data_IF_551418615777
#
_entry.id   IF_551418615777
#
_cell.length_a   1.000
_cell.length_b   1.000
_cell.length_c   1.000
_cell.angle_alpha   90.00
_cell.angle_beta   90.00
_cell.angle_gamma   90.00
#
_symmetry.space_group_name_H-M   'P 1'
#
loop_
_entity.id
_entity.type
_entity.pdbx_description
1 polymer ?
#
# COMPACT_ATOMS: atom_id res chain seq x y z
N UNK A 1 -35.50 -23.17 29.97
CA UNK A 1 -36.09 -23.00 28.37
C UNK A 1 -35.02 -21.52 28.24
N UNK A 2 -33.73 -21.82 27.50
CA UNK A 2 -32.47 -20.85 27.59
C UNK A 2 -32.61 -21.19 26.06
N UNK A 3 -32.66 -20.22 25.25
CA UNK A 3 -32.48 -19.93 23.76
C UNK A 3 -30.59 -19.27 23.73
N UNK A 4 -29.92 -19.80 22.76
CA UNK A 4 -28.93 -19.56 22.99
C UNK A 4 -28.75 -19.10 21.13
N UNK A 5 -28.58 -18.09 20.92
CA UNK A 5 -28.50 -17.40 19.23
C UNK A 5 -27.02 -16.67 19.65
N UNK A 6 -26.52 -17.59 18.56
CA UNK A 6 -25.03 -17.15 17.92
C UNK A 6 -25.59 -15.78 17.02
N UNK A 7 -24.50 -15.17 17.03
CA UNK A 7 -24.32 -13.54 16.11
C UNK A 7 -23.98 -14.23 14.50
N UNK A 8 -24.78 -13.75 13.38
CA UNK A 8 -24.92 -14.14 12.00
C UNK A 8 -23.47 -13.56 11.71
N UNK A 9 -22.98 -14.57 10.88
CA UNK A 9 -21.50 -13.84 10.29
C UNK A 9 -21.88 -13.03 9.20
N UNK A 10 -21.82 -11.50 9.15
CA UNK A 10 -21.77 -10.84 7.26
C UNK A 10 -20.99 -10.84 5.99
N UNK A 11 -21.23 -11.18 5.56
CA UNK A 11 -20.11 -11.80 4.31
C UNK A 11 -19.96 -10.14 3.85
N UNK A 12 -18.27 -9.77 3.41
CA UNK A 12 -17.84 -8.91 2.90
C UNK A 12 -17.94 -8.80 1.52
N UNK A 13 -18.78 -7.81 0.93
CA UNK A 13 -19.16 -7.53 -0.92
C UNK A 13 -17.58 -7.83 -1.35
N UNK A 14 -17.75 -8.67 -2.72
CA UNK A 14 -16.72 -8.60 -3.41
C UNK A 14 -16.54 -7.52 -4.35
N UNK A 15 -15.04 -7.05 -4.59
CA UNK A 15 -14.36 -6.23 -5.63
C UNK A 15 -14.74 -6.41 -7.06
N UNK A 16 -15.96 -5.43 -7.43
CA UNK A 16 -16.07 -5.71 -8.70
C UNK A 16 -16.74 -4.64 -9.36
N UNK A 17 -17.26 -3.37 -8.32
CA UNK A 17 -18.19 -1.99 -8.58
C UNK A 17 -18.04 -0.97 -8.92
N UNK A 18 -16.70 -0.72 -8.53
CA UNK A 18 -16.30 0.69 -8.55
C UNK A 18 -16.05 1.69 -10.51
N UNK A 19 -16.70 1.98 -10.86
CA UNK A 19 -16.69 2.55 -12.26
C UNK A 19 -15.31 3.35 -12.63
N UNK A 20 -14.35 3.13 -13.10
CA UNK A 20 -13.59 4.10 -13.74
C UNK A 20 -13.98 4.93 -13.90
N UNK A 21 -13.02 6.10 -14.15
CA UNK A 21 -12.97 7.53 -13.82
C UNK A 21 -12.70 7.50 -16.01
N UNK A 22 -13.64 7.87 -16.78
CA UNK A 22 -13.29 7.85 -18.45
C UNK A 22 -12.48 9.17 -18.82
N UNK A 23 -11.67 9.17 -19.28
CA UNK A 23 -10.86 10.51 -19.36
C UNK A 23 -11.21 10.70 -21.10
N UNK A 24 -12.05 12.12 -21.38
CA UNK A 24 -12.74 12.49 -22.32
C UNK A 24 -11.84 12.69 -23.19
N UNK A 25 -12.32 12.25 -24.55
CA UNK A 25 -11.44 12.53 -25.83
C UNK A 25 -11.58 14.06 -26.20
N UNK A 26 -10.00 14.36 -26.79
CA UNK A 26 -10.19 15.32 -27.50
C UNK A 26 -9.43 14.80 -29.24
N UNK A 27 -9.98 14.94 -30.21
CA UNK A 27 -9.29 14.70 -31.35
C UNK A 27 -9.21 15.91 -32.08
N UNK A 28 -7.64 15.73 -32.60
CA UNK A 28 -6.91 16.14 -33.68
C UNK A 28 -7.59 17.42 -34.26
N UNK A 29 -6.38 18.05 -35.04
CA UNK A 29 -6.45 18.58 -36.45
C UNK A 29 -4.67 19.05 -36.01
N UNK A 30 -3.93 18.61 -36.88
CA UNK A 30 -3.01 19.44 -37.81
C UNK A 30 -1.68 18.21 -38.86
N UNK A 31 -2.04 18.19 -40.13
CA UNK A 31 -0.98 17.62 -40.82
C UNK A 31 0.36 18.00 -40.84
N UNK A 32 1.53 17.02 -41.05
CA UNK A 32 1.97 16.92 -42.43
C UNK A 32 3.75 16.10 -41.96
N UNK A 33 4.25 15.11 -42.32
CA UNK A 33 5.17 14.08 -42.56
C UNK A 33 6.63 14.80 -43.02
N UNK A 34 7.79 14.32 -43.60
CA UNK A 34 8.43 13.30 -42.17
C UNK A 34 9.91 13.82 -42.55
N UNK A 35 10.53 14.24 -41.07
CA UNK A 35 11.94 13.38 -41.55
C UNK A 35 13.04 12.88 -40.05
N UNK A 36 13.78 12.08 -40.22
CA UNK A 36 14.60 11.57 -39.83
C UNK A 36 15.13 11.22 -38.25
N UNK A 37 15.04 9.82 -37.59
CA UNK A 37 15.98 9.31 -37.06
C UNK A 37 17.08 10.10 -36.07
N UNK A 38 16.77 9.32 -34.63
CA UNK A 38 17.79 9.46 -33.50
C UNK A 38 16.86 9.01 -32.50
N UNK A 39 17.74 7.76 -31.75
CA UNK A 39 18.37 7.28 -30.12
C UNK A 39 17.23 6.69 -29.47
N UNK A 40 16.72 5.97 -30.14
CA UNK A 40 15.71 5.01 -29.08
C UNK A 40 16.63 5.16 -27.79
N UNK A 41 15.12 5.63 -26.67
CA UNK A 41 15.30 4.97 -25.67
C UNK A 41 13.74 4.51 -25.07
N UNK A 42 13.73 3.40 -25.42
CA UNK A 42 11.93 2.61 -24.97
C UNK A 42 12.23 2.25 -23.67
N UNK A 43 12.25 3.62 -22.76
CA UNK A 43 11.95 3.09 -21.10
C UNK A 43 11.03 1.36 -21.72
N UNK A 44 10.99 0.42 -21.01
CA UNK A 44 10.46 -0.48 -20.82
C UNK A 44 9.17 -0.22 -19.87
N UNK A 45 7.78 -0.58 -20.39
CA UNK A 45 7.00 -0.12 -19.74
C UNK A 45 6.62 -0.26 -18.11
N UNK A 46 6.82 0.70 -16.99
CA UNK A 46 6.82 0.41 -15.51
C UNK A 46 6.72 -0.95 -14.80
N UNK A 47 5.67 -1.50 -15.65
CA UNK A 47 5.09 -2.55 -14.41
C UNK A 47 6.50 -3.79 -14.86
N UNK A 48 7.49 -3.81 -16.20
CA UNK A 48 8.48 -4.51 -16.37
C UNK A 48 9.67 -4.24 -15.61
N UNK A 49 9.95 -3.19 -14.43
CA UNK A 49 10.70 -3.16 -13.48
C UNK A 49 10.71 -3.23 -12.01
N UNK A 50 9.71 -4.33 -12.06
CA UNK A 50 9.96 -4.75 -10.86
C UNK A 50 9.86 -6.35 -10.70
N UNK A 51 10.75 -6.90 -9.12
CA UNK A 51 11.20 -7.42 -8.69
C UNK A 51 10.60 -8.73 -8.50
N UNK A 52 11.02 -9.87 -9.94
CA UNK A 52 10.37 -10.71 -10.47
C UNK A 52 10.19 -11.81 -8.54
N UNK A 53 11.52 -11.63 -8.02
CA UNK A 53 11.57 -12.40 -6.78
C UNK A 53 11.53 -12.03 -5.43
N UNK A 54 11.24 -12.45 -4.43
CA UNK A 54 11.06 -11.58 -3.12
C UNK A 54 11.34 -12.75 -1.78
N UNK A 55 12.44 -12.73 -0.86
CA UNK A 55 12.13 -13.31 0.32
C UNK A 55 11.49 -12.93 0.97
N UNK A 56 10.27 -13.64 1.61
CA UNK A 56 9.51 -12.82 2.73
C UNK A 56 10.15 -12.55 4.35
N UNK A 57 9.98 -11.45 4.37
CA UNK A 57 10.54 -11.05 5.87
C UNK A 57 9.02 -11.15 7.05
N UNK A 58 8.85 -11.93 7.80
CA UNK A 58 7.66 -12.10 8.73
C UNK A 58 7.56 -10.58 9.51
N UNK A 59 6.73 -9.93 9.95
CA UNK A 59 5.82 -9.39 10.81
C UNK A 59 4.83 -9.89 11.83
N UNK A 60 5.47 -9.06 13.02
CA UNK A 60 4.28 -9.70 14.43
C UNK A 60 3.19 -9.29 14.14
N UNK A 61 2.04 -10.50 14.30
CA UNK A 61 0.86 -10.11 13.81
C UNK A 61 0.01 -9.63 15.45
N UNK A 62 0.21 -8.97 15.77
CA UNK A 62 -0.87 -8.23 16.91
C UNK A 62 -1.28 -6.70 16.33
N UNK A 63 -2.14 -6.73 15.31
CA UNK A 63 -3.00 -5.59 14.57
C UNK A 63 -2.35 -4.10 14.51
N UNK A 64 -1.21 -4.24 14.43
CA UNK A 64 -0.29 -3.67 13.89
C UNK A 64 0.88 -3.58 12.88
N UNK A 65 0.95 -5.18 12.26
CA UNK A 65 1.52 -5.65 11.16
C UNK A 65 1.94 -4.75 10.01
N UNK A 66 0.62 -3.73 9.52
CA UNK A 66 0.55 -2.94 8.27
C UNK A 66 1.66 -1.95 8.41
N UNK A 67 1.34 -1.14 10.00
CA UNK A 67 2.44 0.00 10.27
C UNK A 67 3.57 -0.49 10.37
N UNK A 68 4.53 -1.89 11.25
CA UNK A 68 5.33 -2.55 11.29
C UNK A 68 6.23 -2.79 10.30
N UNK A 69 5.70 -3.48 9.24
CA UNK A 69 5.70 -3.78 7.61
C UNK A 69 6.13 -2.72 7.24
N UNK A 70 5.79 -1.24 7.43
CA UNK A 70 5.79 0.21 6.68
C UNK A 70 7.16 0.42 7.07
N UNK A 71 7.39 0.30 8.75
CA UNK A 71 8.56 1.19 9.09
C UNK A 71 9.99 0.06 8.99
N UNK A 72 9.09 -1.02 9.35
CA UNK A 72 10.45 -1.72 8.68
C UNK A 72 11.06 -1.85 7.39
N UNK A 73 10.60 -1.89 6.55
CA UNK A 73 10.64 -1.72 4.90
C UNK A 73 11.44 -0.45 4.40
N UNK A 74 10.77 0.57 5.48
CA UNK A 74 11.22 1.50 5.05
C UNK A 74 12.89 2.09 5.50
N UNK A 75 13.01 1.34 6.37
CA UNK A 75 13.98 1.45 8.09
C UNK A 75 15.31 0.47 6.71
N UNK A 76 15.02 -0.90 6.18
CA UNK A 76 15.67 -1.06 5.27
C UNK A 76 16.18 -0.58 4.24
N UNK A 77 15.29 -0.27 3.46
CA UNK A 77 15.54 0.95 2.19
C UNK A 77 16.46 2.26 2.27
N UNK A 78 15.96 2.97 3.44
CA UNK A 78 17.54 4.14 3.91
C UNK A 78 18.52 3.27 4.44
N UNK A 79 18.90 2.28 4.92
CA UNK A 79 19.75 1.83 5.93
C UNK A 79 20.35 0.33 4.86
N UNK A 80 20.52 0.42 3.72
CA UNK A 80 20.94 -0.56 2.79
C UNK A 80 20.73 -2.49 3.29
N UNK A 81 19.31 -2.48 3.48
CA UNK A 81 19.22 -3.72 4.07
C UNK A 81 19.23 -4.04 5.45
N UNK A 82 20.00 -2.81 6.19
CA UNK A 82 19.89 -3.65 7.85
C UNK A 82 18.06 -3.31 8.34
N UNK A 83 18.04 -4.43 9.19
CA UNK A 83 16.98 -4.68 9.28
C UNK A 83 16.69 -3.45 10.66
N UNK A 84 15.69 -3.05 10.74
CA UNK A 84 14.96 -2.08 12.04
C UNK A 84 15.55 -2.77 13.50
N UNK A 85 16.43 -2.53 14.43
CA UNK A 85 16.17 -3.26 15.80
C UNK A 85 15.19 -3.72 16.27
N UNK A 86 14.52 -4.61 16.90
CA UNK A 86 13.31 -5.41 17.57
C UNK A 86 12.55 -4.20 18.55
N UNK A 87 13.34 -3.69 19.51
CA UNK A 87 12.86 -2.83 20.73
C UNK A 87 12.68 -1.35 20.21
N UNK A 88 12.95 -1.24 18.92
CA UNK A 88 12.49 0.07 18.58
C UNK A 88 11.69 -0.18 17.01
N UNK A 89 10.93 -1.02 16.90
CA UNK A 89 9.83 -1.76 15.60
C UNK A 89 8.34 -1.18 16.47
N UNK A 90 7.95 -1.20 16.78
CA UNK A 90 6.84 -1.01 18.18
C UNK A 90 6.49 0.16 18.31
N UNK A 91 7.60 1.07 18.92
CA UNK A 91 7.47 2.31 18.43
C UNK A 91 7.34 3.33 17.58
N UNK A 92 8.42 2.31 16.69
CA UNK A 92 8.15 3.25 15.50
C UNK A 92 6.79 3.05 14.59
N UNK A 93 6.13 2.00 14.61
CA UNK A 93 4.98 1.78 14.05
C UNK A 93 3.96 2.56 14.95
N UNK A 94 3.90 2.86 15.87
CA UNK A 94 3.18 3.57 16.93
C UNK A 94 3.01 5.07 16.21
N UNK A 95 4.15 5.48 16.13
CA UNK A 95 4.71 6.60 15.62
C UNK A 95 4.47 6.94 14.45
N UNK A 96 4.43 6.11 13.01
CA UNK A 96 4.08 6.10 12.02
C UNK A 96 2.33 6.36 12.34
N UNK A 97 1.84 5.53 13.03
CA UNK A 97 0.18 5.40 12.94
C UNK A 97 -0.57 6.84 13.13
N UNK A 98 0.30 7.30 14.37
CA UNK A 98 -0.16 8.64 14.88
C UNK A 98 -0.20 9.90 13.59
N UNK A 99 0.98 9.62 12.87
CA UNK A 99 1.66 10.49 11.61
C UNK A 99 0.38 10.67 10.34
N UNK A 100 0.06 8.96 10.20
CA UNK A 100 -1.13 8.20 9.37
C UNK A 100 -2.36 8.96 9.80
N UNK A 101 -2.58 8.93 10.99
CA UNK A 101 -4.00 9.76 11.35
C UNK A 101 -4.14 11.22 10.90
N UNK A 102 -3.13 11.84 11.64
CA UNK A 102 -3.09 13.23 11.72
C UNK A 102 -2.83 13.37 10.13
N UNK A 103 -2.36 12.96 8.59
CA UNK A 103 -2.67 12.61 7.53
C UNK A 103 -3.81 12.67 6.82
N UNK A 104 -4.64 11.79 7.57
CA UNK A 104 -5.96 11.30 6.93
C UNK A 104 -6.66 12.93 7.51
N UNK A 105 -6.28 13.43 8.70
CA UNK A 105 -7.08 14.66 9.49
C UNK A 105 -7.21 15.36 8.46
N UNK A 106 -5.57 15.77 7.50
CA UNK A 106 -5.70 16.77 6.82
C UNK A 106 -5.97 16.70 5.78
N UNK A 107 -6.27 15.38 5.23
CA UNK A 107 -7.11 15.09 4.08
C UNK A 107 -8.66 14.71 3.75
N UNK A 108 -9.14 15.17 5.39
CA UNK A 108 -10.64 14.40 5.29
C UNK A 108 -11.66 14.83 4.19
N UNK A 109 -11.63 16.04 3.81
CA UNK A 109 -12.42 16.67 2.35
C UNK A 109 -12.14 14.94 0.94
N UNK A 110 -10.99 14.70 0.66
CA UNK A 110 -10.87 13.65 0.11
C UNK A 110 -10.90 12.12 0.34
N UNK A 111 -10.95 11.96 1.74
CA UNK A 111 -10.72 10.51 2.39
C UNK A 111 -12.30 10.39 3.04
N UNK A 112 -13.29 11.40 3.77
CA UNK A 112 -14.54 11.26 4.15
C UNK A 112 -15.48 10.41 2.95
N UNK A 113 -15.32 11.31 1.85
CA UNK A 113 -16.49 10.38 0.90
C UNK A 113 -16.14 8.51 0.88
N UNK A 114 -15.60 8.36 0.86
CA UNK A 114 -15.01 6.77 1.05
C UNK A 114 -14.93 5.89 1.62
N UNK A 115 -15.16 6.42 3.00
CA UNK A 115 -15.60 5.71 4.49
C UNK A 115 -16.49 5.41 5.16
N UNK A 116 -17.65 5.85 4.29
CA UNK A 116 -19.16 5.25 4.76
C UNK A 116 -19.46 3.64 4.61
N UNK A 117 -18.68 3.12 4.20
CA UNK A 117 -18.28 1.44 4.32
C UNK A 117 -17.56 0.76 5.39
N UNK A 118 -16.74 1.83 5.84
CA UNK A 118 -16.07 1.23 7.03
C UNK A 118 -16.66 2.20 8.58
N UNK A 119 -16.36 3.21 8.39
CA UNK A 119 -17.65 4.22 9.77
C UNK A 119 -18.44 5.27 9.56
N UNK A 120 -19.39 4.89 10.70
CA UNK A 120 -20.45 5.95 10.20
C UNK A 120 -20.00 7.47 10.38
N UNK A 121 -19.21 7.84 11.02
CA UNK A 121 -18.62 9.60 11.15
C UNK A 121 -16.88 9.38 11.01
N UNK A 122 -16.69 10.26 10.52
CA UNK A 122 -14.96 10.03 10.07
C UNK A 122 -14.37 10.88 11.50
N UNK A 123 -14.51 11.00 12.15
CA UNK A 123 -13.71 11.59 13.79
C UNK A 123 -13.66 10.51 14.42
N UNK A 124 -14.82 9.55 14.34
CA UNK A 124 -14.89 8.38 15.52
C UNK A 124 -14.23 7.15 14.69
N UNK A 125 -13.92 7.82 13.02
CA UNK A 125 -12.81 6.47 12.23
C UNK A 125 -11.51 6.96 12.75
N UNK A 126 -11.31 8.36 12.87
CA UNK A 126 -9.45 8.55 13.49
C UNK A 126 -9.29 8.49 14.62
N UNK A 127 -10.04 8.57 15.51
CA UNK A 127 -10.38 8.13 17.05
C UNK A 127 -10.07 6.77 17.61
N UNK A 128 -11.03 5.79 16.47
CA UNK A 128 -10.53 4.04 16.38
C UNK A 128 -9.20 4.24 15.43
N UNK A 129 -8.84 4.33 14.70
CA UNK A 129 -7.48 4.56 14.05
C UNK A 129 -6.51 4.88 14.96
N UNK A 130 -6.39 5.82 15.81
CA UNK A 130 -5.42 5.99 16.39
C UNK A 130 -5.25 4.93 17.82
N UNK A 131 -5.84 4.15 17.83
CA UNK A 131 -5.43 3.38 19.14
C UNK A 131 -4.52 2.29 18.39
N UNK A 132 -3.38 1.39 19.70
CA UNK A 132 -2.63 0.60 18.94
C UNK A 132 -3.62 -1.25 18.56
N UNK A 133 -3.63 -1.83 18.06
CA UNK A 133 -3.85 -3.02 17.34
C UNK A 133 -5.10 -3.06 16.89
N UNK A 134 -5.19 -1.39 16.26
CA UNK A 134 -6.32 -1.61 15.42
C UNK A 134 -5.81 -1.53 13.89
N UNK A 135 -6.51 -2.46 13.02
CA UNK A 135 -6.08 -2.87 11.81
C UNK A 135 -5.95 -1.44 10.85
N UNK A 136 -4.95 -1.25 9.85
CA UNK A 136 -4.73 -0.70 9.08
C UNK A 136 -5.22 -0.94 7.81
N UNK A 137 -5.80 -0.49 6.45
CA UNK A 137 -5.89 -0.79 5.22
C UNK A 137 -5.61 0.19 4.63
N UNK A 138 -6.15 0.07 3.11
CA UNK A 138 -6.35 0.93 2.23
C UNK A 138 -6.17 2.13 2.22
N UNK A 139 -6.91 2.99 3.04
CA UNK A 139 -7.14 4.80 3.49
C UNK A 139 -5.50 4.71 4.12
N UNK A 140 -4.86 4.31 5.24
CA UNK A 140 -3.77 4.03 5.98
C UNK A 140 -2.57 3.70 5.34
N UNK A 141 -2.74 3.15 4.21
CA UNK A 141 -1.82 2.47 3.08
C UNK A 141 -1.23 4.06 2.02
N UNK A 142 -2.76 4.93 2.22
CA UNK A 142 -2.22 5.59 0.78
C UNK A 142 -1.67 7.13 1.97
N UNK A 143 -1.96 7.09 3.04
CA UNK A 143 -1.69 8.04 4.02
C UNK A 143 -0.21 7.86 4.54
N UNK A 144 0.22 6.72 4.18
CA UNK A 144 1.47 5.96 5.12
C UNK A 144 2.32 6.20 4.22
N UNK A 145 2.39 6.38 2.76
CA UNK A 145 3.08 6.84 1.40
C UNK A 145 3.60 7.67 1.71
N UNK A 146 2.41 8.62 1.85
CA UNK A 146 2.81 10.02 2.26
C UNK A 146 3.62 10.77 3.40
N UNK A 147 3.22 9.96 4.31
CA UNK A 147 3.90 10.55 5.48
C UNK A 147 5.73 9.73 5.37
N UNK A 148 5.42 8.66 4.73
CA UNK A 148 7.18 8.47 4.53
C UNK A 148 7.81 8.98 3.20
N UNK A 149 6.75 9.76 2.51
CA UNK A 149 7.17 10.06 1.02
C UNK A 149 7.99 9.27 0.15
N UNK A 150 7.30 7.99 0.08
CA UNK A 150 7.78 6.77 -0.51
C UNK A 150 6.67 5.72 -1.23
N UNK A 151 6.41 5.33 -2.63
CA UNK A 151 6.05 4.50 -2.82
C UNK A 151 5.69 3.20 -1.70
N UNK A 152 4.18 1.95 -1.91
CA UNK A 152 4.03 1.30 -1.18
C UNK A 152 3.83 0.25 -2.29
N UNK A 153 4.20 -1.08 -2.63
CA UNK A 153 3.68 -1.68 -3.72
C UNK A 153 2.77 -3.25 -2.65
N UNK A 154 2.04 -2.98 -3.10
CA UNK A 154 0.96 -4.21 -1.87
C UNK A 154 1.33 -5.52 -3.11
N UNK A 155 1.13 -6.73 -2.52
CA UNK A 155 0.95 -7.82 -3.21
C UNK A 155 -0.12 -8.72 -2.34
N UNK A 156 -0.36 -9.78 -3.12
CA UNK A 156 -1.37 -10.86 -2.34
C UNK A 156 -0.87 -11.99 -2.32
N UNK A 157 -0.74 -13.10 -1.35
CA UNK A 157 -0.86 -13.53 -1.17
C UNK A 157 -1.10 -15.19 -2.15
N UNK A 158 -0.77 -15.34 -3.18
CA UNK A 158 -1.33 -16.73 -4.24
C UNK A 158 -0.69 -17.90 -4.63
N UNK A 159 -0.92 -18.97 -4.69
CA UNK A 159 -0.74 -20.03 -5.19
C UNK A 159 0.41 -19.97 -6.32
N UNK A 160 1.75 -20.29 -5.76
CA UNK A 160 2.68 -19.85 -6.87
C UNK A 160 3.97 -18.83 -7.22
N UNK A 161 3.24 -17.98 -5.91
CA UNK A 161 3.94 -16.67 -5.52
C UNK A 161 3.34 -15.47 -4.95
N UNK A 162 3.75 -14.21 -4.63
CA UNK A 162 3.00 -13.14 -4.24
C UNK A 162 2.78 -12.32 -5.67
N UNK A 163 1.27 -12.23 -5.54
CA UNK A 163 0.63 -11.66 -7.17
C UNK A 163 0.36 -9.88 -6.60
N UNK A 164 0.94 -9.44 -7.61
CA UNK A 164 0.97 -7.40 -7.56
C UNK A 164 -0.65 -6.84 -7.64
N UNK A 165 -1.06 -6.24 -6.61
CA UNK A 165 -2.05 -5.72 -6.77
C UNK A 165 -2.16 -4.29 -6.80
N UNK A 166 -1.68 -3.61 -6.13
CA UNK A 166 -1.92 -1.79 -6.47
C UNK A 166 -0.12 -1.54 -6.15
N UNK A 167 0.08 0.23 -6.02
CA UNK A 167 1.26 0.97 -5.49
C UNK A 167 0.41 1.91 -4.93
N UNK A 168 0.61 2.11 -4.08
CA UNK A 168 0.11 3.94 -3.13
C UNK A 168 1.26 4.29 -3.39
N UNK A 169 1.14 6.12 -3.36
CA UNK A 169 2.81 7.07 -3.55
C UNK A 169 3.18 6.63 -5.45
N UNK A 170 2.71 6.66 -6.18
CA UNK A 170 3.32 6.59 -7.55
C UNK A 170 3.91 7.72 -7.86
N UNK A 171 3.00 8.48 -7.31
CA UNK A 171 3.92 10.04 -7.31
C UNK A 171 5.71 9.87 -6.79
N UNK A 172 5.75 9.39 -6.02
CA UNK A 172 7.03 9.02 -5.32
C UNK A 172 7.95 8.40 -6.09
N UNK A 173 7.55 7.49 -7.16
CA UNK A 173 8.55 6.71 -7.57
C UNK A 173 9.82 6.97 -8.63
N UNK A 174 10.20 8.20 -8.66
CA UNK A 174 11.16 8.82 -8.96
C UNK A 174 12.21 9.16 -8.27
N UNK A 175 11.68 9.36 -7.29
CA UNK A 175 12.54 9.40 -6.18
C UNK A 175 13.02 8.74 -4.92
N UNK A 176 12.05 7.99 -4.92
CA UNK A 176 12.35 6.44 -3.71
C UNK A 176 11.79 5.16 -4.47
N UNK A 177 12.81 4.11 -4.12
CA UNK A 177 12.36 3.15 -4.36
C UNK A 177 11.16 2.70 -3.35
N UNK A 178 10.32 2.04 -3.91
CA UNK A 178 8.98 1.02 -3.63
C UNK A 178 9.30 -0.15 -1.95
N UNK A 179 8.49 0.00 -1.06
CA UNK A 179 8.29 -0.74 0.04
C UNK A 179 7.57 -1.70 -0.44
N UNK A 180 7.69 -3.17 -0.32
CA UNK A 180 6.54 -4.17 -1.03
C UNK A 180 6.00 -5.10 0.41
N UNK A 181 4.92 -4.77 0.29
CA UNK A 181 3.61 -5.22 1.14
C UNK A 181 3.29 -6.87 1.23
N UNK A 182 3.01 -7.90 1.41
CA UNK A 182 2.62 -9.08 1.14
C UNK A 182 1.24 -9.13 2.22
N UNK A 183 0.03 -8.89 1.74
CA UNK A 183 -1.11 -8.86 2.10
C UNK A 183 -1.54 -10.86 2.19
N UNK A 184 -2.18 -11.14 2.94
CA UNK A 184 -2.28 -12.40 3.06
C UNK A 184 -3.75 -12.81 3.60
N UNK A 185 -4.90 -11.92 3.35
CA UNK A 185 -6.38 -11.56 4.02
C UNK A 185 -6.63 -11.56 5.33
N UNK A 186 -5.35 -11.16 5.95
CA UNK A 186 -5.29 -10.68 7.47
C UNK A 186 -4.35 -10.18 8.02
N UNK A 187 -3.15 -10.53 7.35
CA UNK A 187 -1.63 -10.27 7.30
C UNK A 187 -1.28 -9.32 6.95
N UNK A 188 -0.07 -8.50 6.68
CA UNK A 188 0.76 -7.79 6.06
C UNK A 188 2.01 -8.25 6.74
N UNK A 189 3.17 -8.89 6.11
CA UNK A 189 3.84 -9.23 5.85
C UNK A 189 5.34 -8.14 5.07
N UNK A 190 6.57 -8.06 4.93
CA UNK A 190 7.02 -7.34 4.51
C UNK A 190 7.62 -8.08 2.92
N UNK A 191 8.15 -7.80 2.03
CA UNK A 191 8.78 -8.48 0.98
C UNK A 191 10.03 -7.84 0.61
N UNK A 192 11.24 -8.80 0.57
CA UNK A 192 12.42 -7.79 0.14
C UNK A 192 12.95 -8.39 -1.17
N UNK A 193 13.33 -7.58 -2.34
CA UNK A 193 13.82 -8.06 -3.50
C UNK A 193 14.61 -8.56 -3.56
N UNK A 194 14.91 -9.92 -4.39
CA UNK A 194 15.91 -10.25 -4.57
C UNK A 194 16.89 -10.04 -5.96
N UNK A 195 17.85 -10.10 -5.74
CA UNK A 195 19.03 -9.60 -6.83
C UNK A 195 18.65 -10.80 -7.70
N UNK A 196 18.24 -10.40 -8.99
CA UNK A 196 18.25 -11.70 -10.25
C UNK A 196 18.99 -12.50 -10.29
N UNK A 197 19.08 -13.75 -9.92
CA UNK A 197 20.53 -14.90 -9.95
C UNK A 197 21.39 -14.61 -11.38
N UNK A 198 22.19 -14.01 -11.75
CA UNK A 198 23.24 -14.26 -12.52
C UNK A 198 22.89 -15.79 -12.86
N UNK A 199 22.53 -16.37 -14.19
CA UNK A 199 22.92 -17.51 -14.77
C UNK A 199 24.21 -17.83 -15.61
#
# INVERSE_FOLDING_TARGET
MHSNAQPKRSRQPTLSSLPRPQAERADVITRSSPTDSTSSSSALPLQQQRPTRFAKYGITGDGSCMFRACVQGHHQLQHGGQQLPAAAEYSKALALRQAVVEELRKNREDMEPFLPGIADDFDDYLAKMAQPGVWGGEPELLMASRVLQRPIAVYQAAWGGPQYILTYGEEFEIAAAPMHLLWSGSHYDLLLPQPASKL
#
